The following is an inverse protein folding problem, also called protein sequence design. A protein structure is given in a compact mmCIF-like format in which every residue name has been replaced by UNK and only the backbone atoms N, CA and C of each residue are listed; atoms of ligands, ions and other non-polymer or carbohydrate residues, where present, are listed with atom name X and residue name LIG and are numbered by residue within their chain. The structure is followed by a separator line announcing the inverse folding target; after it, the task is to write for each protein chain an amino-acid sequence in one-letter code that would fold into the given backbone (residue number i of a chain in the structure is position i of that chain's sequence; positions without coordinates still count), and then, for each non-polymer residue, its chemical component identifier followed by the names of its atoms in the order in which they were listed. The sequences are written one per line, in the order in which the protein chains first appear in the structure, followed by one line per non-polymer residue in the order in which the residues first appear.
data_IF_197388753114
#
_entry.id   IF_197388753114
#
_cell.length_a   1.000
_cell.length_b   1.000
_cell.length_c   1.000
_cell.angle_alpha   90.00
_cell.angle_beta   90.00
_cell.angle_gamma   90.00
#
_symmetry.space_group_name_H-M   'P 1'
#
loop_
_entity.id
_entity.type
_entity.pdbx_description
1 polymer ?
#
# COMPACT_ATOMS: atom_id res chain seq x y z
N UNK A 1 -28.53 -23.39 -10.65
CA UNK A 1 -27.80 -22.65 -11.17
C UNK A 1 -26.75 -21.61 -10.55
N UNK A 2 -25.57 -22.52 -10.48
CA UNK A 2 -24.57 -21.81 -9.96
C UNK A 2 -24.19 -20.38 -10.37
N UNK A 3 -24.13 -19.28 -9.51
CA UNK A 3 -23.96 -17.96 -9.55
C UNK A 3 -23.34 -17.52 -10.82
N UNK A 4 -23.85 -17.40 -11.77
CA UNK A 4 -23.43 -16.10 -13.46
C UNK A 4 -23.74 -14.79 -12.56
N UNK A 5 -22.53 -14.30 -11.64
CA UNK A 5 -22.41 -13.07 -11.17
C UNK A 5 -22.33 -12.26 -12.71
N UNK A 6 -22.98 -11.04 -12.93
CA UNK A 6 -22.90 -10.41 -13.98
C UNK A 6 -21.33 -10.23 -14.28
N UNK A 7 -20.67 -9.94 -14.88
CA UNK A 7 -19.42 -9.55 -14.94
C UNK A 7 -19.06 -8.32 -14.96
N UNK A 8 -20.18 -7.22 -15.17
CA UNK A 8 -19.98 -5.83 -14.42
C UNK A 8 -19.67 -5.60 -12.74
N UNK A 9 -20.60 -6.30 -12.08
CA UNK A 9 -21.02 -6.69 -11.07
C UNK A 9 -19.66 -7.28 -10.45
N UNK A 10 -19.09 -8.32 -10.54
CA UNK A 10 -17.67 -8.55 -10.02
C UNK A 10 -16.75 -7.75 -10.21
N UNK A 11 -16.52 -7.11 -11.40
CA UNK A 11 -15.83 -5.43 -11.94
C UNK A 11 -15.62 -4.49 -10.63
N UNK A 12 -16.83 -4.06 -10.59
CA UNK A 12 -17.30 -3.17 -9.36
C UNK A 12 -16.98 -3.38 -8.03
N UNK A 13 -17.20 -4.98 -7.92
CA UNK A 13 -16.73 -5.34 -6.51
C UNK A 13 -15.28 -5.37 -6.18
N UNK A 14 -14.71 -5.61 -6.99
CA UNK A 14 -13.19 -6.15 -7.09
C UNK A 14 -12.56 -4.17 -7.04
N UNK A 15 -12.98 -3.93 -7.97
CA UNK A 15 -12.55 -2.11 -7.77
C UNK A 15 -12.72 -1.35 -6.84
N UNK A 16 -13.96 -1.54 -5.98
CA UNK A 16 -14.20 -1.20 -4.75
C UNK A 16 -13.07 -1.63 -3.44
N UNK A 17 -13.16 -3.02 -3.20
CA UNK A 17 -12.04 -3.97 -2.72
C UNK A 17 -10.69 -3.56 -2.79
N UNK A 18 -10.38 -3.17 -3.72
CA UNK A 18 -9.14 -2.75 -4.13
C UNK A 18 -8.33 -0.82 -3.49
N UNK A 19 -9.80 -0.11 -4.20
CA UNK A 19 -9.86 1.13 -3.19
C UNK A 19 -10.14 1.28 -1.89
N UNK A 20 -10.90 0.33 -0.88
CA UNK A 20 -10.98 0.28 0.05
C UNK A 20 -9.77 -0.01 1.01
N UNK A 21 -8.89 -1.58 0.14
CA UNK A 21 -7.45 -1.71 1.01
C UNK A 21 -6.67 -0.27 0.75
N UNK A 22 -6.18 0.12 -0.72
CA UNK A 22 -5.93 1.25 -0.71
C UNK A 22 -5.81 2.57 0.06
N UNK A 23 -6.97 2.71 0.31
CA UNK A 23 -6.99 3.91 1.44
C UNK A 23 -6.86 3.65 2.74
N UNK A 24 -7.10 2.11 3.36
CA UNK A 24 -6.74 1.85 4.75
C UNK A 24 -5.37 1.75 4.87
N UNK A 25 -4.52 1.52 3.59
CA UNK A 25 -3.17 0.89 3.89
C UNK A 25 -2.73 2.84 3.63
N UNK A 26 -2.91 3.93 3.07
CA UNK A 26 -3.00 5.09 2.83
C UNK A 26 -2.89 5.43 4.35
N UNK A 27 -4.01 5.67 5.27
CA UNK A 27 -4.20 6.06 6.45
C UNK A 27 -3.24 5.44 7.38
N UNK A 28 -3.26 4.17 7.15
CA UNK A 28 -2.27 3.48 8.21
C UNK A 28 -0.78 3.84 8.33
N UNK A 29 -0.43 4.23 6.82
CA UNK A 29 0.95 4.03 6.47
C UNK A 29 1.61 5.62 6.89
N UNK A 30 0.58 6.70 6.76
CA UNK A 30 0.71 7.96 7.51
C UNK A 30 1.40 8.01 8.79
N UNK A 31 0.18 7.17 9.81
CA UNK A 31 0.40 7.14 11.28
C UNK A 31 1.56 6.11 11.53
N UNK A 32 1.48 4.39 10.98
CA UNK A 32 3.07 4.10 11.19
C UNK A 32 4.38 5.24 10.83
N UNK A 33 4.05 5.96 9.63
CA UNK A 33 5.42 6.73 9.78
C UNK A 33 5.59 7.62 10.63
N UNK A 34 4.86 8.44 10.67
CA UNK A 34 4.41 9.36 11.78
C UNK A 34 5.02 9.16 13.26
N UNK A 35 4.51 7.54 13.60
CA UNK A 35 5.08 7.31 14.81
C UNK A 35 6.30 7.06 15.09
N UNK A 36 6.61 6.22 13.93
CA UNK A 36 8.42 5.67 13.96
C UNK A 36 9.30 7.05 13.57
N UNK A 37 8.54 7.77 13.09
CA UNK A 37 9.15 9.42 13.12
C UNK A 37 9.80 10.02 14.18
N UNK A 38 8.77 9.63 15.15
CA UNK A 38 7.98 10.46 16.33
C UNK A 38 9.03 9.97 17.46
N UNK A 39 9.11 8.56 17.08
CA UNK A 39 10.08 7.31 18.19
C UNK A 39 11.46 7.74 18.29
N UNK A 40 11.39 8.34 16.48
CA UNK A 40 13.29 8.12 16.40
C UNK A 40 13.63 9.95 17.03
N UNK A 41 12.55 10.77 17.14
CA UNK A 41 12.94 12.40 17.63
C UNK A 41 13.21 13.05 16.38
N UNK A 42 12.79 12.76 15.25
CA UNK A 42 13.01 12.95 13.74
C UNK A 42 12.12 14.07 13.61
N UNK A 43 10.57 13.96 13.25
CA UNK A 43 9.65 15.00 13.12
C UNK A 43 8.07 14.64 13.96
N UNK A 44 7.83 15.01 14.62
CA UNK A 44 6.31 14.85 14.92
C UNK A 44 5.37 15.20 14.30
N UNK A 45 5.83 16.00 13.36
CA UNK A 45 4.60 16.53 12.33
C UNK A 45 3.98 15.15 11.45
N UNK A 46 2.68 15.58 11.07
CA UNK A 46 2.23 14.81 10.27
C UNK A 46 2.26 15.09 8.67
N UNK A 47 3.28 16.16 8.22
CA UNK A 47 3.12 16.75 7.30
C UNK A 47 4.18 16.12 6.50
N UNK A 48 5.26 15.83 6.64
CA UNK A 48 6.12 14.62 6.52
C UNK A 48 6.03 13.57 6.03
N UNK A 49 5.05 12.67 6.50
CA UNK A 49 4.59 11.47 6.79
C UNK A 49 3.38 11.48 5.57
N UNK A 50 2.46 12.62 5.47
CA UNK A 50 1.99 12.55 4.94
C UNK A 50 1.94 12.99 3.18
N UNK A 51 2.79 13.58 2.95
CA UNK A 51 3.69 13.80 1.86
C UNK A 51 4.29 12.68 1.07
N UNK A 52 5.20 11.69 1.82
CA UNK A 52 5.83 10.40 1.47
C UNK A 52 4.96 9.95 1.41
N UNK A 53 3.51 9.51 1.62
CA UNK A 53 2.80 8.68 1.66
C UNK A 53 1.87 9.14 0.38
N UNK A 54 1.50 10.20 0.22
CA UNK A 54 0.84 10.97 -1.37
C UNK A 54 1.74 10.09 -2.02
N UNK A 55 2.90 10.90 -2.40
CA UNK A 55 4.09 9.77 -3.26
C UNK A 55 3.91 9.09 -3.44
N UNK A 56 3.95 7.67 -2.26
CA UNK A 56 4.40 6.42 -2.76
C UNK A 56 2.74 5.59 -2.80
N UNK A 57 1.57 6.22 -3.08
CA UNK A 57 0.45 6.30 -3.58
C UNK A 57 0.40 6.64 -5.04
N UNK A 58 0.70 7.46 -5.31
CA UNK A 58 0.64 8.05 -6.69
C UNK A 58 1.71 6.92 -7.48
N UNK A 59 2.60 6.52 -6.77
CA UNK A 59 3.36 5.85 -7.83
C UNK A 59 2.60 4.20 -7.64
N UNK A 60 2.47 4.08 -6.82
CA UNK A 60 1.62 2.93 -6.54
C UNK A 60 -0.04 2.60 -7.48
N UNK A 61 -0.21 3.88 -7.51
CA UNK A 61 -1.26 4.24 -8.92
C UNK A 61 -0.82 3.97 -10.45
N UNK A 62 0.05 4.85 -10.86
CA UNK A 62 0.64 5.01 -12.07
C UNK A 62 1.37 3.91 -12.79
N UNK A 63 1.88 2.65 -11.01
CA UNK A 63 2.74 1.84 -11.45
C UNK A 63 2.18 0.35 -11.59
N UNK A 64 1.34 0.46 -10.51
CA UNK A 64 0.50 -0.86 -9.75
C UNK A 64 -0.69 -0.90 -11.12
N UNK A 65 -1.30 0.00 -11.10
CA UNK A 65 -2.34 -0.17 -11.99
C UNK A 65 -1.89 -0.66 -13.72
N UNK A 66 -1.33 -0.32 -14.51
CA UNK A 66 -0.63 -0.59 -15.55
C UNK A 66 -0.14 -1.98 -15.73
N UNK A 67 0.63 -2.17 -14.25
CA UNK A 67 1.38 -3.85 -14.08
C UNK A 67 0.44 -4.41 -14.20
N UNK A 68 -0.48 -4.67 -13.15
CA UNK A 68 -1.53 -5.28 -13.21
C UNK A 68 -2.30 -5.77 -14.35
N UNK A 69 -2.59 -4.51 -14.79
CA UNK A 69 -3.47 -4.85 -16.11
C UNK A 69 -2.67 -5.72 -17.18
N UNK A 70 -1.44 -5.41 -17.34
CA UNK A 70 -0.67 -6.41 -18.56
C UNK A 70 -0.36 -7.39 -17.93
N UNK A 71 0.20 -7.32 -17.23
CA UNK A 71 0.88 -8.73 -16.64
C UNK A 71 -0.15 -9.79 -15.75
N UNK A 72 -1.16 -9.36 -15.19
CA UNK A 72 -2.33 -9.79 -14.35
C UNK A 72 -1.70 -9.59 -12.83
N UNK A 73 -2.58 -10.25 -11.79
CA UNK A 73 -2.09 -10.11 -10.65
C UNK A 73 -0.92 -11.01 -10.22
N UNK A 74 0.20 -11.14 -9.32
CA UNK A 74 1.01 -11.77 -9.33
C UNK A 74 2.42 -11.36 -8.44
N UNK A 75 3.13 -12.24 -7.49
CA UNK A 75 3.74 -12.58 -6.64
C UNK A 75 4.81 -11.78 -7.17
N UNK A 76 5.72 -11.87 -8.48
CA UNK A 76 6.39 -11.08 -8.66
C UNK A 76 6.55 -9.72 -9.03
N UNK A 77 4.93 -9.13 -9.57
CA UNK A 77 4.75 -7.77 -9.27
C UNK A 77 4.98 -7.19 -8.15
N UNK A 78 4.57 -7.61 -7.03
CA UNK A 78 4.19 -7.52 -5.86
C UNK A 78 6.21 -7.02 -5.04
N UNK A 79 6.91 -8.05 -5.69
CA UNK A 79 8.24 -7.54 -5.47
C UNK A 79 8.65 -6.42 -6.24
N UNK A 80 8.35 -6.49 -7.29
CA UNK A 80 8.71 -5.18 -8.35
C UNK A 80 8.56 -4.06 -7.62
N UNK A 81 7.04 -3.77 -7.14
CA UNK A 81 6.17 -2.59 -6.61
C UNK A 81 6.84 -2.57 -5.53
N UNK A 82 6.96 -3.52 -4.39
CA UNK A 82 8.10 -3.35 -3.00
C UNK A 82 9.35 -2.51 -3.56
N UNK A 83 10.28 -3.28 -4.31
CA UNK A 83 11.49 -2.57 -5.06
C UNK A 83 11.51 -1.01 -5.42
N UNK A 84 10.60 -0.78 -5.86
CA UNK A 84 9.97 0.75 -6.41
C UNK A 84 9.89 1.47 -5.43
N UNK A 85 9.36 1.48 -4.45
CA UNK A 85 8.39 1.58 -3.47
C UNK A 85 9.48 2.00 -1.85
N UNK A 86 10.56 0.92 -2.37
CA UNK A 86 11.51 1.26 -1.23
C UNK A 86 12.69 2.02 -1.64
N UNK A 87 12.88 2.02 -3.15
CA UNK A 87 13.78 2.94 -4.00
C UNK A 87 13.36 4.23 -3.62
N UNK A 88 12.43 4.87 -3.84
CA UNK A 88 11.73 6.10 -3.78
C UNK A 88 11.45 6.22 -2.52
N UNK A 89 10.65 5.66 -1.39
CA UNK A 89 10.75 6.16 -0.41
C UNK A 89 12.22 6.51 0.01
N UNK A 90 13.25 5.55 0.14
CA UNK A 90 14.59 6.10 0.32
C UNK A 90 14.93 7.26 -0.04
N UNK A 91 14.89 7.90 -0.77
CA UNK A 91 15.07 8.70 -1.91
C UNK A 91 14.76 9.88 -0.88
N UNK A 92 12.88 10.03 -0.76
CA UNK A 92 12.39 11.10 -0.32
C UNK A 92 12.51 11.06 1.07
N UNK A 93 12.89 10.02 1.85
CA UNK A 93 12.67 10.52 3.82
C UNK A 93 14.61 11.01 3.57
N UNK A 94 15.58 10.13 2.84
CA UNK A 94 16.77 11.05 2.90
C UNK A 94 16.38 13.10 2.54
N UNK A 95 15.66 13.35 0.98
CA UNK A 95 15.00 14.59 1.10
C UNK A 95 14.72 15.20 2.38
N UNK A 96 13.36 14.24 2.71
CA UNK A 96 12.57 15.46 3.55
C UNK A 96 13.24 15.42 5.18
N UNK A 97 13.31 14.07 5.60
CA UNK A 97 13.97 14.12 7.15
C UNK A 97 15.88 14.48 7.28
N UNK A 98 15.99 14.55 6.38
CA UNK A 98 17.55 14.66 5.78
C UNK A 98 18.24 13.66 6.78
N UNK A 99 17.90 12.23 6.68
CA UNK A 99 18.80 11.29 7.46
C UNK A 99 19.84 10.60 6.68
N UNK A 100 20.77 9.67 6.52
CA UNK A 100 21.52 8.82 6.21
C UNK A 100 21.06 8.08 5.59
N UNK A 101 21.80 7.29 4.25
CA UNK A 101 21.25 6.26 3.88
C UNK A 101 20.91 5.07 4.41
N UNK A 102 21.26 4.61 5.64
CA UNK A 102 21.13 3.37 6.18
C UNK A 102 19.91 3.86 7.10
N UNK A 103 19.63 4.67 8.26
CA UNK A 103 18.49 5.35 8.91
C UNK A 103 16.98 5.24 7.76
N UNK A 104 17.45 5.65 6.49
CA UNK A 104 16.47 5.63 5.54
C UNK A 104 15.75 4.31 4.98
N UNK A 105 17.07 3.91 4.63
CA UNK A 105 16.63 2.18 4.44
C UNK A 105 15.84 1.73 5.57
N UNK A 106 16.19 1.59 6.52
CA UNK A 106 15.79 0.92 8.08
C UNK A 106 14.69 1.71 7.75
N UNK A 107 14.14 2.98 7.95
CA UNK A 107 12.87 3.34 8.04
C UNK A 107 11.97 2.91 6.87
N UNK A 108 11.90 3.11 5.88
CA UNK A 108 11.22 2.50 4.82
C UNK A 108 10.91 0.94 4.87
N UNK A 109 12.19 0.49 5.25
CA UNK A 109 12.18 -1.17 4.90
C UNK A 109 10.93 -1.38 6.38
N UNK A 110 11.22 -0.99 7.26
CA UNK A 110 10.11 -1.39 8.65
C UNK A 110 8.45 -0.64 8.60
N UNK A 111 8.68 -0.25 7.59
CA UNK A 111 7.20 0.48 6.98
C UNK A 111 6.37 0.16 6.26
N UNK A 112 7.30 -0.79 4.98
CA UNK A 112 6.92 -1.70 3.65
C UNK A 112 6.54 -2.63 4.47
N UNK A 113 7.20 -3.34 5.62
CA UNK A 113 6.53 -5.11 6.08
C UNK A 113 5.28 -5.10 6.77
N UNK A 114 5.48 -3.53 7.71
CA UNK A 114 4.10 -3.22 8.20
C UNK A 114 2.82 -3.18 7.15
N UNK A 115 2.87 -2.28 6.72
CA UNK A 115 1.83 -2.00 5.59
C UNK A 115 1.47 -3.36 5.16
N UNK A 116 2.56 -4.39 4.68
CA UNK A 116 3.12 -5.32 3.83
C UNK A 116 1.70 -6.59 4.17
N UNK A 117 1.95 -6.64 5.66
CA UNK A 117 1.04 -7.33 6.60
C UNK A 117 -0.26 -6.96 6.66
N UNK A 118 -0.73 -5.35 6.96
CA UNK A 118 -1.76 -4.73 6.50
C UNK A 118 -2.63 -5.14 5.78
N UNK A 119 -2.01 -5.24 4.41
CA UNK A 119 -2.52 -5.44 3.45
C UNK A 119 -2.81 -7.03 3.20
N UNK A 120 -2.29 -7.85 3.87
CA UNK A 120 -2.15 -9.11 3.92
C UNK A 120 -3.76 -9.76 4.42
N UNK A 121 -3.89 -8.67 5.79
CA UNK A 121 -4.58 -9.52 6.65
C UNK A 121 -6.52 -8.49 6.16
N UNK A 122 -5.67 -7.32 5.47
CA UNK A 122 -7.24 -6.79 5.00
C UNK A 122 -7.62 -7.33 3.31
N UNK A 123 -6.89 -7.77 3.08
CA UNK A 123 -6.96 -8.66 1.91
C UNK A 123 -7.33 -10.08 1.94
N UNK A 124 -7.18 -10.90 3.36
CA UNK A 124 -8.37 -12.05 3.42
C UNK A 124 -9.68 -11.86 3.58
N UNK A 125 -9.75 -10.65 4.79
CA UNK A 125 -10.82 -10.22 4.93
C UNK A 125 -12.04 -10.10 4.03
N UNK A 126 -11.18 -9.09 3.12
CA UNK A 126 -12.38 -8.46 1.39
C UNK A 126 -12.51 -9.81 1.09
N UNK A 127 -11.25 -10.20 0.67
CA UNK A 127 -12.23 -12.02 -0.20
C UNK A 127 -12.61 -12.70 0.53
N UNK A 128 -12.84 -12.95 1.96
CA UNK A 128 -14.31 -13.44 2.91
C UNK A 128 -15.44 -13.06 2.77
N UNK A 129 -15.24 -11.57 3.05
CA UNK A 129 -16.70 -10.27 2.80
C UNK A 129 -17.26 -10.74 1.07
N UNK A 130 -16.07 -10.93 0.76
CA UNK A 130 -16.78 -11.46 -1.29
C UNK A 130 -17.64 -12.26 -1.41
N UNK A 131 -16.59 -13.26 -0.61
CA UNK A 131 -17.14 -15.18 -0.68
C UNK A 131 -18.68 -15.14 -0.24
N UNK A 132 -18.54 -14.40 1.06
CA UNK A 132 -19.97 -14.68 2.17
C UNK A 132 -20.98 -13.81 1.44
N UNK A 133 -20.80 -12.79 0.68
CA UNK A 133 -21.70 -11.80 0.15
C UNK A 133 -22.12 -12.00 -0.90
N UNK A 134 -21.70 -12.81 -1.93
CA UNK A 134 -21.75 -13.30 -2.88
C UNK A 134 -22.97 -14.44 -2.86
N UNK A 135 -23.02 -15.28 -1.62
CA UNK A 135 -23.65 -16.55 -1.22
C UNK A 135 -24.90 -16.12 -1.03
N UNK A 136 -25.54 -15.41 -0.39
CA UNK A 136 -26.61 -14.11 -0.02
C UNK A 136 -27.14 -13.73 -1.41
#
# INVERSE_FOLDING_TARGET
MIFQLDYASVITLVMISYLGITLILFVAGVYIMQMYASSKGWDSSFKIPLKLNILLLIINLAVGIPLTFLYGDSVVLDFVRFGINMVVGVIFTIKYYKKDKGESIQFILVIQFLLFIIAVVFGYIFSMLMLYGLSL
#
